data_IF_987738928142
#
_entry.id   IF_987738928142
#
_cell.length_a   1.000
_cell.length_b   1.000
_cell.length_c   1.000
_cell.angle_alpha   90.00
_cell.angle_beta   90.00
_cell.angle_gamma   90.00
#
_symmetry.space_group_name_H-M   'P 1'
#
loop_
_entity.id
_entity.type
_entity.pdbx_description
1 polymer ?
#
# COMPACT_ATOMS: atom_id res chain seq x y z
N UNK A 1 6.32 16.33 22.07
CA UNK A 1 7.63 16.07 21.38
C UNK A 1 6.65 15.27 19.51
N UNK A 2 6.96 16.23 19.08
CA UNK A 2 6.52 16.09 17.60
C UNK A 2 6.89 13.96 16.74
N UNK A 3 6.27 13.70 17.34
CA UNK A 3 6.67 12.06 16.39
C UNK A 3 5.51 11.92 15.88
N UNK A 4 4.33 12.65 15.47
CA UNK A 4 3.26 12.31 14.64
C UNK A 4 2.68 13.19 13.77
N UNK A 5 3.19 13.92 13.44
CA UNK A 5 3.75 14.84 12.06
C UNK A 5 4.56 14.79 11.08
N UNK A 6 4.96 13.56 10.78
CA UNK A 6 5.84 13.15 9.24
C UNK A 6 5.41 11.99 8.64
N UNK A 7 4.60 10.78 9.82
CA UNK A 7 4.29 10.13 8.29
C UNK A 7 3.08 10.13 8.06
N UNK A 8 2.69 10.71 7.29
CA UNK A 8 1.30 10.48 6.59
C UNK A 8 0.97 9.07 6.37
N UNK A 9 0.66 8.25 7.21
CA UNK A 9 0.21 6.94 6.67
C UNK A 9 -0.41 6.90 5.76
N UNK A 10 0.01 6.47 4.77
CA UNK A 10 -0.49 6.14 3.05
C UNK A 10 -2.09 4.64 3.53
N UNK A 11 -2.96 5.01 3.90
CA UNK A 11 -3.36 3.42 3.83
C UNK A 11 -3.97 2.75 2.43
N UNK A 12 -3.87 2.01 2.11
CA UNK A 12 -4.21 1.39 0.24
C UNK A 12 -5.18 -0.05 0.86
N UNK A 13 -6.45 -0.20 0.41
CA UNK A 13 -6.89 -1.57 0.37
C UNK A 13 -6.98 -2.09 -0.97
N UNK A 14 -6.09 -3.35 -1.25
CA UNK A 14 -6.10 -4.16 -2.64
C UNK A 14 -7.16 -5.01 -2.73
N UNK A 15 -7.51 -6.03 -3.71
CA UNK A 15 -8.13 -7.59 -4.06
C UNK A 15 -6.80 -8.12 -3.67
N UNK A 16 -7.21 -9.52 -3.99
CA UNK A 16 -6.32 -10.60 -3.88
C UNK A 16 -5.27 -10.44 -5.10
N UNK A 17 -5.40 -10.31 -6.37
CA UNK A 17 -4.59 -9.62 -6.97
C UNK A 17 -3.75 -8.81 -7.10
N UNK A 18 -4.00 -7.72 -6.30
CA UNK A 18 -3.13 -6.63 -5.77
C UNK A 18 -3.79 -5.46 -6.08
N UNK A 19 -4.98 -5.26 -7.03
CA UNK A 19 -5.31 -4.51 -7.75
C UNK A 19 -6.15 -3.11 -6.46
N UNK A 20 -5.80 -2.05 -6.74
CA UNK A 20 -6.11 -1.36 -5.46
C UNK A 20 -7.56 -0.56 -6.02
N UNK A 21 -8.38 -0.86 -5.00
CA UNK A 21 -9.52 -1.09 -4.18
C UNK A 21 -9.76 0.59 -3.53
N UNK A 22 -8.88 0.63 -3.17
CA UNK A 22 -9.15 2.57 -2.41
C UNK A 22 -7.93 2.66 -2.02
N UNK A 23 -7.73 3.64 -1.48
CA UNK A 23 -6.46 4.89 -1.35
C UNK A 23 -6.56 6.20 -0.83
N UNK A 24 -6.18 6.32 0.35
CA UNK A 24 -6.33 7.56 1.18
C UNK A 24 -5.59 8.76 0.36
N UNK A 25 -5.80 10.21 0.28
CA UNK A 25 -4.91 10.98 -0.32
C UNK A 25 -3.81 11.25 0.27
N UNK A 26 -3.14 10.58 1.50
CA UNK A 26 -1.70 10.48 1.59
C UNK A 26 -1.14 9.61 1.15
N UNK A 27 -1.48 8.41 0.65
CA UNK A 27 -1.33 7.12 0.08
C UNK A 27 -0.78 7.18 -1.97
N UNK A 28 -1.90 8.49 -2.19
CA UNK A 28 -2.11 8.85 -3.78
C UNK A 28 -0.66 9.90 -3.65
N UNK A 29 -0.65 10.37 -2.63
CA UNK A 29 0.68 11.22 -2.64
C UNK A 29 2.20 10.78 -2.75
N UNK A 30 1.93 10.06 -1.61
CA UNK A 30 2.89 9.18 -1.28
C UNK A 30 3.56 8.22 -2.73
N UNK A 31 2.98 7.03 -3.71
CA UNK A 31 2.48 6.44 -4.25
C UNK A 31 2.55 6.83 -5.75
N UNK A 32 2.43 8.28 -5.31
CA UNK A 32 2.21 8.74 -6.94
C UNK A 32 1.05 8.49 -7.54
N UNK A 33 -0.04 7.87 -7.08
CA UNK A 33 -1.02 7.37 -7.57
C UNK A 33 -2.09 8.20 -8.14
N UNK A 34 -2.62 8.02 -9.28
CA UNK A 34 -3.99 9.43 -10.01
C UNK A 34 -5.02 8.98 -9.34
N UNK A 35 -5.80 10.21 -9.18
CA UNK A 35 -6.97 10.79 -8.52
C UNK A 35 -8.31 10.06 -9.00
N UNK A 36 -8.06 9.85 -9.93
CA UNK A 36 -9.03 9.53 -11.14
C UNK A 36 -9.16 7.56 -10.76
N UNK A 37 -10.65 7.52 -11.28
CA UNK A 37 -11.27 5.86 -11.39
C UNK A 37 -9.70 5.21 -12.42
N UNK A 38 -9.17 5.06 -12.34
CA UNK A 38 -8.16 4.64 -13.37
C UNK A 38 -7.31 3.43 -12.32
N UNK A 39 -7.50 3.47 -10.85
CA UNK A 39 -6.80 2.83 -10.04
C UNK A 39 -7.44 1.55 -10.09
N UNK A 40 -8.39 1.14 -11.21
CA UNK A 40 -8.70 -0.64 -11.16
C UNK A 40 -7.51 -1.35 -11.93
N UNK A 41 -6.98 -0.79 -12.29
CA UNK A 41 -5.39 -1.30 -13.33
C UNK A 41 -4.43 -1.13 -12.41
N UNK A 42 -4.05 -0.34 -11.76
CA UNK A 42 -2.73 -0.10 -10.74
C UNK A 42 -2.80 -1.06 -9.87
N UNK A 43 -1.33 -2.08 -9.69
CA UNK A 43 -1.01 -2.93 -8.69
C UNK A 43 -0.38 -2.39 -7.84
N UNK A 44 -0.24 -2.56 -6.58
CA UNK A 44 0.97 -2.50 -5.46
C UNK A 44 2.15 -2.46 -5.79
N UNK A 45 2.70 -3.84 -6.67
CA UNK A 45 3.95 -4.18 -7.44
C UNK A 45 4.49 -3.27 -8.39
N UNK A 46 3.38 -2.12 -8.73
CA UNK A 46 3.82 -1.03 -9.32
C UNK A 46 4.97 -0.32 -8.99
N UNK A 47 4.19 0.35 -7.87
CA UNK A 47 4.51 1.43 -7.21
C UNK A 47 5.75 0.76 -6.04
N UNK A 48 5.30 -0.50 -5.77
CA UNK A 48 6.18 -0.52 -4.47
C UNK A 48 7.20 -1.92 -5.22
N UNK A 49 8.60 -2.14 -5.84
CA UNK A 49 9.10 -2.80 -6.24
C UNK A 49 9.99 -3.44 -4.84
N UNK A 50 10.10 -4.86 -4.78
CA UNK A 50 10.87 -5.85 -3.95
C UNK A 50 9.88 -6.66 -3.02
N UNK A 51 8.89 -6.55 -3.20
CA UNK A 51 8.24 -7.54 -2.28
C UNK A 51 6.78 -7.99 -2.84
N UNK A 52 7.21 -9.29 -2.84
CA UNK A 52 5.98 -9.93 -3.70
C UNK A 52 4.86 -9.79 -2.96
N UNK A 53 3.87 -8.65 -3.41
CA UNK A 53 2.63 -8.26 -2.75
C UNK A 53 1.50 -9.54 -3.27
N UNK A 54 1.89 -9.78 -4.39
CA UNK A 54 0.53 -10.86 -4.77
C UNK A 54 0.98 -12.40 -4.03
N UNK A 55 1.90 -12.77 -3.37
CA UNK A 55 1.97 -13.59 -2.58
C UNK A 55 1.61 -13.37 -1.11
N UNK A 56 1.94 -12.61 -1.04
CA UNK A 56 1.49 -12.14 0.44
C UNK A 56 -0.15 -11.67 0.68
N UNK A 57 -0.71 -11.34 0.00
CA UNK A 57 -1.93 -11.55 -0.62
C UNK A 57 -2.92 -12.83 -0.72
N UNK A 58 -2.03 -13.46 -1.20
CA UNK A 58 -2.65 -14.96 -1.10
C UNK A 58 -2.03 -15.64 -0.32
N UNK A 59 -1.29 -15.33 0.80
CA UNK A 59 -1.33 -15.97 1.96
C UNK A 59 -2.09 -15.89 2.98
N UNK A 60 -2.75 -13.74 3.08
CA UNK A 60 -3.90 -14.33 3.52
C UNK A 60 -3.42 -13.70 5.07
N UNK A 61 -2.38 -13.40 5.06
CA UNK A 61 -1.61 -13.66 6.60
C UNK A 61 -1.04 -11.99 6.39
N UNK A 62 -1.28 -11.52 8.07
CA UNK A 62 -0.65 -10.37 8.77
C UNK A 62 0.53 -9.65 8.58
N UNK A 63 1.54 -9.46 7.55
CA UNK A 63 2.81 -9.36 7.61
C UNK A 63 3.24 -7.71 7.39
N UNK A 64 4.04 -7.85 8.20
CA UNK A 64 4.50 -6.03 8.27
C UNK A 64 6.16 -6.33 7.58
N UNK A 65 6.23 -5.31 7.73
CA UNK A 65 8.04 -5.11 6.95
C UNK A 65 8.41 -3.36 6.64
N UNK A 66 9.47 -3.46 6.06
CA UNK A 66 10.30 -2.23 5.75
C UNK A 66 10.63 -2.38 4.54
N UNK A 67 10.23 -1.50 3.16
CA UNK A 67 10.56 -1.20 2.28
C UNK A 67 11.26 -0.35 1.87
N UNK A 68 12.22 -0.30 1.19
CA UNK A 68 12.91 1.12 0.29
C UNK A 68 12.70 1.47 -0.81
N UNK A 69 11.72 2.99 -0.87
CA UNK A 69 11.18 3.51 -2.02
C UNK A 69 12.57 4.65 -2.73
N UNK A 70 12.77 3.99 -4.17
CA UNK A 70 13.38 5.40 -4.59
C UNK A 70 13.19 6.46 -5.07
N UNK A 71 11.81 6.51 -5.61
CA UNK A 71 11.30 7.63 -6.40
C UNK A 71 10.14 8.09 -5.10
N UNK A 72 9.20 9.63 -5.20
CA UNK A 72 10.48 10.91 -6.11
C UNK A 72 11.43 10.67 -4.92
N UNK A 73 11.99 9.92 -4.00
CA UNK A 73 12.84 10.30 -3.23
C UNK A 73 13.45 9.30 -2.27
N UNK A 74 14.63 8.84 -2.13
CA UNK A 74 15.03 7.59 -1.56
C UNK A 74 14.47 7.65 0.26
N UNK A 75 13.71 6.85 0.63
CA UNK A 75 13.27 6.83 1.77
C UNK A 75 13.15 5.33 2.17
N UNK A 76 12.53 5.41 3.25
CA UNK A 76 12.75 3.84 3.98
C UNK A 76 10.85 3.84 4.32
N UNK A 77 10.15 3.12 4.00
CA UNK A 77 8.75 3.40 4.08
C UNK A 77 8.52 1.82 4.73
N UNK A 78 7.93 1.92 5.97
CA UNK A 78 7.24 0.59 6.82
C UNK A 78 5.68 0.20 6.27
N UNK A 79 5.65 -1.20 5.79
CA UNK A 79 4.67 -0.81 5.54
C UNK A 79 3.46 -2.63 6.72
N UNK A 80 2.63 -2.01 6.91
CA UNK A 80 1.59 -3.22 7.03
C UNK A 80 0.58 -3.64 6.54
N UNK A 81 0.71 -5.02 5.88
CA UNK A 81 -0.76 -5.62 5.17
C UNK A 81 -1.39 -6.29 6.13
N UNK A 82 -2.37 -6.12 6.51
CA UNK A 82 -3.24 -6.97 7.49
C UNK A 82 -4.99 -7.53 6.61
N UNK A 83 -4.69 -8.64 6.33
CA UNK A 83 -5.51 -9.27 5.82
C UNK A 83 -7.26 -8.90 6.24
N UNK A 84 -8.08 -8.43 4.77
CA UNK A 84 -9.29 -7.46 6.05
C UNK A 84 -10.16 -8.97 5.59
N UNK A 85 -9.95 -9.80 6.85
CA UNK A 85 -11.25 -10.62 6.79
C UNK A 85 -12.61 -10.18 6.55
N UNK A 86 -13.42 -10.45 5.17
CA UNK A 86 -14.31 -9.93 4.48
C UNK A 86 -15.41 -10.57 6.28
N UNK A 87 -15.75 -9.83 6.96
CA UNK A 87 -16.33 -9.65 8.37
C UNK A 87 -17.89 -10.39 7.81
N UNK A 88 -18.14 -11.51 6.86
CA UNK A 88 -19.38 -11.45 6.68
C UNK A 88 -20.02 -12.16 7.82
N UNK A 89 -20.98 -11.52 8.51
CA UNK A 89 -21.85 -11.94 9.01
C UNK A 89 -23.29 -11.19 8.55
#
# INVERSE_FOLDING_TARGET
ETLFNTLQEGVVVVDEEGKIKYRNQAAGRLLGLPESEELGGWTLSRSLRGVDWRKLLRDQRASSGTLEVAYPESRILNYYLVPLESSGR
#
